data_IF_090388882312
#
_entry.id   IF_090388882312
#
_cell.length_a   1.000
_cell.length_b   1.000
_cell.length_c   1.000
_cell.angle_alpha   90.00
_cell.angle_beta   90.00
_cell.angle_gamma   90.00
#
_symmetry.space_group_name_H-M   'P 1'
#
loop_
_entity.id
_entity.type
_entity.pdbx_description
1 polymer ?
#
# COMPACT_ATOMS: atom_id res chain seq x y z
N UNK A 1 -15.34 8.56 30.70
CA UNK A 1 -14.87 8.82 29.16
C UNK A 1 -13.95 8.54 28.23
N UNK A 2 -14.50 8.20 27.38
CA UNK A 2 -13.48 7.68 26.36
C UNK A 2 -12.52 8.44 25.40
N UNK A 3 -11.27 8.25 25.64
CA UNK A 3 -9.96 8.94 25.13
C UNK A 3 -10.42 9.11 23.75
N UNK A 4 -11.14 10.07 23.35
CA UNK A 4 -10.88 10.41 21.71
C UNK A 4 -9.86 10.69 21.30
N UNK A 5 -8.65 9.94 20.33
CA UNK A 5 -7.56 9.92 19.46
C UNK A 5 -7.74 11.15 18.46
N UNK A 6 -7.69 11.98 19.27
CA UNK A 6 -7.52 13.62 18.20
C UNK A 6 -6.66 13.57 17.55
N UNK A 7 -5.74 13.17 17.35
CA UNK A 7 -4.13 12.90 17.00
C UNK A 7 -3.93 13.21 15.33
N UNK A 8 -5.18 12.62 14.48
CA UNK A 8 -5.53 12.95 13.03
C UNK A 8 -6.26 13.80 12.49
N UNK A 9 -6.88 14.46 13.61
CA UNK A 9 -7.70 15.94 13.10
C UNK A 9 -6.99 16.83 12.44
N UNK A 10 -6.21 17.00 13.47
CA UNK A 10 -5.32 17.94 12.87
C UNK A 10 -4.08 17.74 11.30
N UNK A 11 -4.37 18.96 10.45
CA UNK A 11 -3.84 18.90 9.02
C UNK A 11 -2.07 18.84 9.38
N UNK A 12 -1.69 18.88 10.50
CA UNK A 12 -0.06 18.91 10.58
C UNK A 12 0.44 17.94 11.35
N UNK A 13 -0.41 17.17 12.12
CA UNK A 13 -0.23 15.83 12.49
C UNK A 13 0.06 14.91 11.08
N UNK A 14 -1.45 14.88 10.02
CA UNK A 14 -1.23 14.19 8.72
C UNK A 14 0.08 14.19 8.02
N UNK A 15 0.01 15.70 7.85
CA UNK A 15 1.42 16.19 7.29
C UNK A 15 2.75 15.35 7.49
N UNK A 16 2.80 15.14 8.89
CA UNK A 16 4.32 14.71 9.70
C UNK A 16 4.14 13.16 9.38
N UNK A 17 2.65 12.71 9.86
CA UNK A 17 2.72 11.70 9.95
C UNK A 17 3.34 10.82 8.06
N UNK A 18 2.64 11.67 7.10
CA UNK A 18 2.83 11.45 5.33
C UNK A 18 4.36 11.67 5.56
N UNK A 19 4.97 12.57 5.54
CA UNK A 19 6.96 13.08 5.54
C UNK A 19 7.37 11.72 6.21
N UNK A 20 6.88 11.60 7.31
CA UNK A 20 7.87 10.32 7.80
C UNK A 20 7.67 8.84 7.04
N UNK A 21 6.31 8.33 6.48
CA UNK A 21 5.84 7.68 6.09
C UNK A 21 6.97 7.46 4.28
N UNK A 22 7.12 8.83 4.18
CA UNK A 22 8.06 8.89 2.51
C UNK A 22 8.91 8.80 2.81
N UNK A 23 9.84 9.15 4.10
CA UNK A 23 11.03 9.42 4.70
C UNK A 23 11.38 7.76 4.49
N UNK A 24 10.82 6.86 5.62
CA UNK A 24 10.91 5.65 5.63
C UNK A 24 11.03 4.60 4.85
N UNK A 25 10.34 5.35 3.87
CA UNK A 25 10.17 4.79 2.12
C UNK A 25 11.28 4.88 1.22
N UNK A 26 12.12 5.93 1.21
CA UNK A 26 13.49 6.65 0.93
C UNK A 26 14.08 5.67 1.24
N UNK A 27 14.78 5.41 2.35
CA UNK A 27 15.77 4.71 3.76
C UNK A 27 15.88 3.66 3.24
N UNK A 28 14.80 2.92 2.88
CA UNK A 28 14.35 1.13 2.93
C UNK A 28 14.90 1.44 1.24
N UNK A 29 14.25 2.27 0.19
CA UNK A 29 14.76 2.06 -0.91
C UNK A 29 16.45 2.72 -1.43
N UNK A 30 17.08 2.91 0.03
CA UNK A 30 18.44 3.40 -0.57
C UNK A 30 18.95 2.04 0.18
N UNK A 31 18.50 1.72 1.15
CA UNK A 31 18.88 0.64 1.71
C UNK A 31 19.13 -0.64 0.82
N UNK A 32 18.41 -0.66 -0.08
CA UNK A 32 18.67 -1.68 -1.08
C UNK A 32 19.78 -2.01 -1.87
N UNK A 33 19.96 -0.60 -2.24
CA UNK A 33 22.17 -0.53 -2.50
C UNK A 33 22.89 -1.35 -2.07
N UNK A 34 22.40 -1.68 -0.35
CA UNK A 34 23.78 -1.67 0.31
C UNK A 34 23.53 -3.70 0.51
N UNK A 35 22.45 -3.81 0.39
CA UNK A 35 22.03 -5.22 0.60
C UNK A 35 21.97 -6.47 -0.49
N UNK A 36 22.57 -7.41 -0.43
CA UNK A 36 22.54 -8.31 -2.01
C UNK A 36 21.27 -9.23 -1.76
N UNK A 37 20.57 -8.80 -2.75
CA UNK A 37 19.29 -9.54 -2.85
C UNK A 37 19.41 -10.70 -3.52
N UNK A 38 19.01 -11.89 -2.95
CA UNK A 38 19.47 -13.36 -3.69
C UNK A 38 18.24 -13.84 -4.53
N UNK A 39 17.99 -12.62 -5.36
CA UNK A 39 16.94 -13.39 -6.98
C UNK A 39 16.92 -14.47 -7.04
N UNK A 40 15.84 -15.06 -7.53
CA UNK A 40 16.26 -16.52 -8.21
C UNK A 40 16.29 -15.97 -10.11
N UNK A 41 15.94 -15.02 -10.72
CA UNK A 41 15.42 -13.98 -11.77
C UNK A 41 16.82 -12.59 -11.84
N UNK A 42 17.13 -12.69 -12.76
CA UNK A 42 18.51 -11.66 -13.37
C UNK A 42 17.30 -10.49 -13.23
N UNK A 43 16.28 -10.16 -13.51
CA UNK A 43 15.37 -8.86 -13.28
C UNK A 43 15.62 -8.49 -11.80
N UNK A 44 15.68 -9.37 -10.83
CA UNK A 44 15.50 -8.67 -9.46
C UNK A 44 17.01 -8.25 -8.78
N UNK A 45 17.74 -8.18 -9.19
CA UNK A 45 18.91 -7.59 -8.63
C UNK A 45 18.71 -6.15 -9.39
N UNK A 46 17.80 -5.60 -10.83
CA UNK A 46 17.66 -3.96 -10.81
C UNK A 46 17.33 -3.42 -9.51
N UNK A 47 18.19 -2.08 -8.94
CA UNK A 47 17.77 -1.48 -7.91
C UNK A 47 16.48 -0.78 -7.94
N UNK A 48 15.67 -0.86 -7.43
CA UNK A 48 14.31 -0.41 -6.62
C UNK A 48 13.44 -1.64 -7.62
N UNK A 49 13.65 -2.78 -8.32
CA UNK A 49 12.82 -3.77 -8.29
C UNK A 49 11.34 -3.80 -7.45
N UNK A 50 11.94 -4.65 -6.18
CA UNK A 50 11.23 -4.69 -5.34
C UNK A 50 10.16 -3.78 -4.88
N UNK A 51 10.39 -2.35 -4.74
CA UNK A 51 9.69 -1.17 -4.55
C UNK A 51 8.60 -0.90 -5.85
N UNK A 52 9.32 -1.18 -6.56
CA UNK A 52 7.99 -1.25 -7.97
C UNK A 52 7.07 -2.41 -8.49
N UNK A 53 7.46 -3.47 -7.56
CA UNK A 53 7.07 -4.81 -7.82
C UNK A 53 6.05 -4.71 -6.73
N UNK A 54 5.98 -4.57 -5.76
CA UNK A 54 5.10 -3.86 -4.24
C UNK A 54 4.55 -2.85 -4.37
N UNK A 55 4.68 -1.54 -5.22
CA UNK A 55 3.09 -1.11 -5.25
C UNK A 55 2.90 -1.05 -6.25
N UNK A 56 3.30 -1.79 -7.60
CA UNK A 56 2.25 -2.65 -8.81
C UNK A 56 1.41 -3.87 -8.14
N UNK A 57 1.83 -4.51 -7.17
CA UNK A 57 0.97 -5.73 -6.72
C UNK A 57 -0.13 -4.83 -5.73
N UNK A 58 0.81 -3.86 -5.13
CA UNK A 58 -0.91 -3.61 -4.00
C UNK A 58 -1.73 -2.81 -5.13
N UNK A 59 -0.96 -1.99 -5.91
CA UNK A 59 -2.43 -1.41 -6.46
C UNK A 59 -3.35 -1.77 -7.53
N UNK A 60 -2.44 -3.52 -7.59
CA UNK A 60 -3.31 -4.31 -8.71
C UNK A 60 -4.20 -5.15 -7.69
N UNK A 61 -3.90 -5.22 -6.16
CA UNK A 61 -4.88 -6.00 -5.35
C UNK A 61 -6.60 -5.23 -5.24
N UNK A 62 -5.96 -3.68 -5.30
CA UNK A 62 -7.01 -2.62 -5.38
C UNK A 62 -7.96 -2.43 -6.35
N UNK A 63 -7.37 -2.28 -7.82
CA UNK A 63 -8.56 -2.73 -8.90
C UNK A 63 -9.02 -4.12 -8.85
N UNK A 64 -8.43 -5.65 -8.58
CA UNK A 64 -8.89 -6.54 -8.52
C UNK A 64 -10.02 -6.17 -7.75
N UNK A 65 -9.79 -5.80 -6.20
CA UNK A 65 -11.29 -5.85 -5.19
C UNK A 65 -12.24 -5.07 -5.68
N UNK A 66 -12.05 -3.43 -6.49
CA UNK A 66 -13.05 -2.95 -6.75
C UNK A 66 -13.47 -3.62 -8.31
N UNK A 67 -13.02 -4.56 -8.98
CA UNK A 67 -13.59 -5.18 -9.63
C UNK A 67 -14.42 -6.29 -9.62
N UNK A 68 -14.36 -7.12 -8.28
CA UNK A 68 -14.91 -8.11 -7.58
C UNK A 68 -15.55 -7.89 -7.37
N UNK A 69 -16.02 -6.58 -6.98
CA UNK A 69 -17.28 -5.65 -5.96
C UNK A 69 -18.34 -5.72 -7.13
N UNK A 70 -17.77 -5.11 -8.23
CA UNK A 70 -18.53 -4.60 -9.34
C UNK A 70 -19.50 -6.15 -10.20
N UNK A 71 -18.35 -7.46 -9.94
CA UNK A 71 -19.10 -8.67 -10.77
C UNK A 71 -19.75 -8.99 -9.78
N UNK A 72 -19.52 -8.91 -8.29
CA UNK A 72 -20.46 -9.47 -7.26
C UNK A 72 -21.14 -8.83 -6.56
N UNK A 73 -21.64 -7.68 -6.64
CA UNK A 73 -22.78 -6.70 -6.22
C UNK A 73 -24.24 -7.25 -6.86
N UNK A 74 -24.84 -7.80 -6.17
CA UNK A 74 -26.04 -8.46 -6.26
C UNK A 74 -27.58 -7.38 -6.27
N UNK A 75 -28.04 -7.49 -6.71
CA UNK A 75 -29.30 -7.07 -6.30
C UNK A 75 -29.90 -6.91 -4.87
N UNK A 76 -30.60 -5.80 -4.51
CA UNK A 76 -31.02 -5.73 -2.79
C UNK A 76 -32.10 -6.93 -2.98
N UNK A 77 -32.90 -6.83 -3.47
CA UNK A 77 -34.27 -7.60 -3.76
C UNK A 77 -33.94 -9.15 -3.98
N UNK A 78 -32.54 -9.19 -3.96
CA UNK A 78 -32.17 -11.05 -4.71
C UNK A 78 -32.84 -11.87 -3.21
N UNK A 79 -32.79 -11.80 -2.33
CA UNK A 79 -33.20 -12.79 -0.86
C UNK A 79 -35.05 -12.32 -0.86
N UNK A 80 -35.22 -11.21 -1.16
CA UNK A 80 -36.62 -10.59 -1.35
C UNK A 80 -38.03 -11.94 -1.73
N UNK A 81 -38.39 -13.09 -1.28
CA UNK A 81 -39.03 -14.20 -1.48
C UNK A 81 -39.34 -14.71 0.17
#
# INVERSE_FOLDING_TARGET
MKKELTVFDNPKNIRRLQMGFFTALVLVLIAEAFVDMHGEFQIEHFYGFYAVYGFISYVSLIVIAKLLRKILMRKEDYYDD
#
